data_IF_658373753404
#
_entry.id   IF_658373753404
#
_cell.length_a   1.000
_cell.length_b   1.000
_cell.length_c   1.000
_cell.angle_alpha   90.00
_cell.angle_beta   90.00
_cell.angle_gamma   90.00
#
_symmetry.space_group_name_H-M   'P 1'
#
loop_
_entity.id
_entity.type
_entity.pdbx_description
1 polymer ?
#
# COMPACT_ATOMS: atom_id res chain seq x y z
N UNK A 1 -14.43 -20.66 -12.46
CA UNK A 1 -14.24 -19.64 -11.41
C UNK A 1 -12.24 -19.78 -11.51
N UNK A 2 -11.61 -17.93 -11.57
CA UNK A 2 -10.25 -17.87 -11.12
C UNK A 2 -9.94 -17.99 -10.34
N UNK A 3 -8.99 -18.86 -9.43
CA UNK A 3 -8.40 -18.64 -7.89
C UNK A 3 -7.52 -18.44 -7.82
N UNK A 4 -6.59 -17.08 -7.29
CA UNK A 4 -5.59 -16.66 -7.14
C UNK A 4 -4.75 -16.90 -5.73
N UNK A 5 -4.18 -16.62 -5.76
CA UNK A 5 -3.31 -17.35 -3.54
C UNK A 5 -2.24 -15.79 -3.91
N UNK A 6 -2.13 -15.33 -3.00
CA UNK A 6 -1.47 -14.33 -2.45
C UNK A 6 -0.53 -14.18 -1.48
N UNK A 7 0.45 -15.16 -1.15
CA UNK A 7 1.47 -14.88 0.15
C UNK A 7 2.32 -13.95 0.01
N UNK A 8 2.29 -13.60 1.55
CA UNK A 8 3.34 -12.55 1.76
C UNK A 8 4.20 -13.41 2.97
N UNK A 9 5.09 -13.61 2.78
CA UNK A 9 6.45 -13.85 3.83
C UNK A 9 7.41 -12.75 4.48
N UNK A 10 7.26 -12.15 5.89
CA UNK A 10 8.11 -12.03 6.12
C UNK A 10 9.09 -12.06 7.23
N UNK A 11 9.78 -11.82 7.14
CA UNK A 11 11.15 -12.06 7.79
C UNK A 11 12.07 -10.77 8.87
N UNK A 12 11.70 -11.27 10.32
CA UNK A 12 11.61 -10.21 11.04
C UNK A 12 13.13 -10.80 11.98
N UNK A 13 13.89 -9.48 12.52
CA UNK A 13 15.14 -9.35 13.30
C UNK A 13 15.04 -9.64 14.75
N UNK A 14 15.76 -9.80 15.18
CA UNK A 14 15.93 -10.29 16.91
C UNK A 14 15.32 -8.95 17.65
N UNK A 15 15.08 -7.84 17.06
CA UNK A 15 13.94 -6.90 17.71
C UNK A 15 12.24 -6.77 17.36
N UNK A 16 12.36 -8.02 16.11
CA UNK A 16 10.80 -8.64 15.93
C UNK A 16 10.67 -6.43 14.44
N UNK A 17 11.99 -6.24 13.88
CA UNK A 17 11.48 -5.05 12.58
C UNK A 17 11.47 -6.44 11.62
N UNK A 18 11.16 -5.90 10.48
CA UNK A 18 10.87 -6.52 9.14
C UNK A 18 12.18 -6.38 8.53
N UNK A 19 13.14 -7.31 8.34
CA UNK A 19 14.61 -7.65 7.59
C UNK A 19 14.24 -7.46 6.07
N UNK A 20 13.31 -8.47 5.46
CA UNK A 20 12.90 -8.83 4.55
C UNK A 20 11.17 -8.75 4.51
N UNK A 21 10.37 -9.00 2.77
CA UNK A 21 9.13 -8.64 2.97
C UNK A 21 9.19 -9.37 1.23
N UNK A 22 8.73 -10.47 0.91
CA UNK A 22 9.06 -11.52 -0.49
C UNK A 22 7.08 -11.30 -0.26
N UNK A 23 6.96 -10.72 -1.66
CA UNK A 23 5.43 -11.25 -1.91
C UNK A 23 5.51 -11.97 -3.58
N UNK A 24 4.52 -13.03 -3.66
CA UNK A 24 4.22 -13.86 -4.67
C UNK A 24 2.91 -14.27 -4.64
N UNK A 25 2.54 -13.89 -6.05
CA UNK A 25 0.92 -14.45 -6.33
C UNK A 25 0.55 -15.50 -7.55
N UNK A 26 0.11 -16.85 -7.81
CA UNK A 26 -0.45 -17.61 -8.30
C UNK A 26 -0.85 -16.88 -9.53
N UNK A 27 -1.54 -15.34 -9.85
CA UNK A 27 -1.79 -15.04 -10.93
C UNK A 27 -0.89 -14.21 -12.00
N UNK A 28 0.70 -14.32 -10.99
CA UNK A 28 1.64 -12.82 -11.61
C UNK A 28 2.09 -13.92 -12.41
N UNK A 29 2.72 -12.88 -13.80
CA UNK A 29 3.27 -13.54 -14.89
C UNK A 29 4.29 -14.50 -14.93
N UNK A 30 4.96 -13.99 -13.54
CA UNK A 30 6.07 -14.46 -12.94
C UNK A 30 5.48 -15.34 -11.77
N UNK A 31 6.23 -16.87 -11.73
CA UNK A 31 5.72 -17.43 -10.65
C UNK A 31 7.14 -17.10 -9.26
N UNK A 32 8.19 -16.20 -9.47
CA UNK A 32 8.86 -16.07 -8.81
C UNK A 32 9.08 -15.06 -7.21
N UNK A 33 9.43 -14.95 -5.67
CA UNK A 33 9.17 -14.45 -5.37
C UNK A 33 9.92 -12.86 -5.69
N UNK A 34 9.19 -11.93 -5.37
CA UNK A 34 9.57 -10.26 -5.45
C UNK A 34 9.94 -9.82 -4.35
N UNK A 35 11.24 -9.48 -3.54
CA UNK A 35 11.17 -8.59 -2.56
C UNK A 35 10.66 -6.96 -2.74
N UNK A 36 9.93 -6.94 -1.81
CA UNK A 36 9.78 -5.45 -1.61
C UNK A 36 9.91 -4.50 -0.35
N UNK A 37 10.46 -3.70 -0.06
CA UNK A 37 10.44 -2.97 1.04
C UNK A 37 9.37 -2.66 1.76
N UNK A 38 8.21 -2.52 1.61
CA UNK A 38 6.75 -1.89 2.37
C UNK A 38 5.86 -2.68 2.22
N UNK A 39 4.61 -3.17 2.29
CA UNK A 39 3.45 -3.15 2.33
C UNK A 39 2.12 -2.81 3.34
N UNK A 40 1.26 -2.64 3.02
CA UNK A 40 -0.04 -1.92 3.36
C UNK A 40 -1.38 -2.96 3.48
N UNK A 41 -1.43 -3.85 4.45
CA UNK A 41 -2.68 -5.08 4.43
C UNK A 41 -4.15 -3.82 5.22
N UNK A 42 -4.98 -3.99 4.60
CA UNK A 42 -5.87 -3.63 5.22
C UNK A 42 -6.93 -4.63 5.03
N UNK A 43 -7.81 -5.60 5.96
CA UNK A 43 -8.93 -6.66 5.89
C UNK A 43 -10.37 -5.74 6.30
N UNK A 44 -11.26 -6.11 5.49
CA UNK A 44 -12.90 -5.47 6.38
C UNK A 44 -13.20 -6.64 7.09
N UNK A 45 -13.73 -6.34 8.50
CA UNK A 45 -14.28 -7.57 9.28
C UNK A 45 -15.73 -7.22 9.38
N UNK A 46 -16.81 -7.50 8.60
CA UNK A 46 -18.16 -7.40 8.72
C UNK A 46 -18.77 -7.78 10.02
N UNK A 47 -18.18 -8.48 10.52
CA UNK A 47 -18.71 -8.70 11.85
C UNK A 47 -18.80 -8.17 13.05
N UNK A 48 -17.33 -7.13 12.88
CA UNK A 48 -16.75 -6.43 13.89
C UNK A 48 -17.11 -4.93 13.74
N UNK A 49 -17.43 -4.63 12.30
CA UNK A 49 -17.57 -3.42 11.38
C UNK A 49 -16.51 -2.60 11.38
N UNK A 50 -15.06 -3.47 11.34
CA UNK A 50 -14.04 -2.87 11.88
C UNK A 50 -12.97 -3.26 10.55
N UNK A 51 -11.80 -2.50 10.56
CA UNK A 51 -10.82 -2.57 9.43
C UNK A 51 -9.43 -2.59 10.32
N UNK A 52 -8.89 -4.73 9.82
CA UNK A 52 -7.77 -5.32 10.67
C UNK A 52 -6.60 -4.14 9.70
N UNK A 53 -5.35 -4.23 10.17
CA UNK A 53 -4.35 -3.59 8.86
C UNK A 53 -3.13 -4.19 9.58
N UNK A 54 -2.00 -4.19 9.21
CA UNK A 54 -0.53 -4.77 8.69
C UNK A 54 -0.27 -3.47 7.79
N UNK A 55 0.56 -2.87 8.45
CA UNK A 55 1.17 -1.78 7.60
C UNK A 55 2.63 -1.95 8.27
N UNK A 56 3.60 -2.58 7.11
CA UNK A 56 5.01 -2.87 7.65
C UNK A 56 6.28 -1.87 6.29
N UNK A 57 7.29 -1.54 7.14
CA UNK A 57 8.91 -1.27 6.61
C UNK A 57 9.49 -2.02 6.87
N UNK A 58 10.40 -2.15 5.00
CA UNK A 58 11.65 -2.85 5.88
C UNK A 58 12.84 -2.07 6.65
N UNK A 59 13.70 -2.61 7.11
CA UNK A 59 14.52 -1.20 7.92
C UNK A 59 15.60 -0.05 7.50
N UNK A 60 15.88 -0.85 6.12
CA UNK A 60 16.88 0.00 4.93
C UNK A 60 15.85 1.07 4.31
N UNK A 61 14.79 0.91 4.22
CA UNK A 61 14.35 1.02 3.02
C UNK A 61 13.89 3.04 3.16
N UNK A 62 14.45 3.56 2.35
CA UNK A 62 14.93 5.50 2.80
C UNK A 62 13.42 5.78 3.01
N UNK A 63 13.71 6.54 3.47
CA UNK A 63 12.12 7.84 4.15
C UNK A 63 11.63 8.19 2.54
N UNK A 64 12.54 9.02 1.80
CA UNK A 64 11.52 9.27 0.66
C UNK A 64 11.11 8.35 0.11
N UNK A 65 11.69 7.12 -0.35
CA UNK A 65 10.81 6.19 -0.87
C UNK A 65 9.94 5.82 0.66
N UNK A 66 9.39 5.66 1.55
CA UNK A 66 8.34 5.84 2.49
C UNK A 66 6.89 6.82 1.97
N UNK A 67 7.92 8.15 1.80
CA UNK A 67 6.91 9.26 1.86
C UNK A 67 6.19 8.80 0.01
N UNK A 68 6.89 8.48 -0.68
CA UNK A 68 6.15 8.45 -2.12
C UNK A 68 5.33 7.25 -2.18
N UNK A 69 5.72 6.08 -1.48
CA UNK A 69 4.74 4.91 -1.52
C UNK A 69 3.37 5.62 -0.52
N UNK A 70 4.01 6.28 0.36
CA UNK A 70 2.24 6.60 0.95
C UNK A 70 1.30 7.73 0.12
N UNK A 71 1.93 8.74 -0.42
CA UNK A 71 1.87 9.16 -0.89
C UNK A 71 0.85 8.57 -2.51
N UNK A 72 1.61 7.25 -3.24
CA UNK A 72 0.55 6.85 -4.33
C UNK A 72 -0.20 5.88 -3.72
N UNK A 73 -0.50 5.58 -2.48
CA UNK A 73 -1.10 4.64 -2.00
C UNK A 73 -2.98 5.52 -1.37
N UNK A 74 -2.17 6.78 -1.37
CA UNK A 74 -3.54 7.82 -0.76
C UNK A 74 -4.30 7.72 -2.18
N UNK A 75 -3.52 8.14 -3.11
CA UNK A 75 -3.65 8.48 -4.74
C UNK A 75 -4.94 7.22 -5.04
N UNK A 76 -4.44 5.98 -5.23
CA UNK A 76 -4.87 5.03 -5.75
C UNK A 76 -6.19 4.60 -4.81
N UNK A 77 -6.13 4.96 -3.27
CA UNK A 77 -7.49 4.66 -2.85
C UNK A 77 -8.09 5.29 -3.03
N UNK A 78 -8.08 6.58 -3.51
CA UNK A 78 -9.11 7.54 -4.25
C UNK A 78 -9.55 6.82 -4.85
N UNK A 79 -8.72 6.42 -6.52
CA UNK A 79 -9.27 6.01 -7.47
C UNK A 79 -10.05 4.82 -7.13
N UNK A 80 -9.98 3.63 -6.10
CA UNK A 80 -10.54 2.61 -5.75
C UNK A 80 -11.83 2.91 -5.46
N UNK A 81 -11.57 3.81 -4.33
CA UNK A 81 -12.97 4.63 -4.08
C UNK A 81 -14.05 4.82 -4.91
N UNK A 82 -13.49 5.86 -5.81
CA UNK A 82 -14.46 6.04 -6.89
C UNK A 82 -14.78 5.57 -7.69
N UNK A 83 -14.31 4.53 -7.99
CA UNK A 83 -14.51 3.35 -9.39
C UNK A 83 -15.66 2.57 -8.10
N UNK A 84 -15.69 2.16 -6.67
CA UNK A 84 -16.48 1.14 -6.07
C UNK A 84 -17.63 1.73 -5.77
N UNK A 85 -17.50 3.60 -5.78
CA UNK A 85 -18.99 4.32 -4.99
C UNK A 85 -19.40 5.12 -5.93
N UNK A 86 -18.47 6.20 -7.28
CA UNK A 86 -19.09 7.14 -7.80
C UNK A 86 -19.19 8.36 -6.79
N UNK A 87 -18.32 8.31 -5.69
CA UNK A 87 -18.41 9.69 -4.78
C UNK A 87 -17.50 10.42 -4.97
N UNK A 88 -17.73 10.74 -6.51
CA UNK A 88 -16.91 12.11 -6.85
C UNK A 88 -16.54 13.45 -6.32
N UNK A 89 -17.07 14.07 -5.48
CA UNK A 89 -16.90 15.56 -4.35
C UNK A 89 -15.67 14.77 -3.20
N UNK A 90 -15.43 14.04 -2.75
CA UNK A 90 -15.15 13.48 -1.88
C UNK A 90 -14.06 12.79 -2.22
N UNK A 91 -13.57 12.37 -2.97
CA UNK A 91 -12.34 11.76 -3.83
C UNK A 91 -11.65 13.22 -4.45
N UNK A 92 -12.25 14.31 -4.77
CA UNK A 92 -11.59 15.43 -5.84
C UNK A 92 -10.83 16.14 -4.40
N UNK A 93 -11.75 16.37 -3.27
CA UNK A 93 -10.77 16.91 -1.96
C UNK A 93 -9.98 16.15 -1.51
N UNK A 94 -10.08 14.80 -1.27
CA UNK A 94 -9.16 13.94 -1.28
C UNK A 94 -7.51 14.20 -2.21
N UNK A 95 -7.95 13.98 -3.44
CA UNK A 95 -6.82 14.50 -4.60
C UNK A 95 -5.98 15.72 -3.84
N UNK A 96 -6.81 16.61 -3.91
CA UNK A 96 -6.31 18.26 -3.40
C UNK A 96 -5.46 17.86 -2.03
N UNK A 97 -6.04 17.06 -1.22
CA UNK A 97 -5.20 17.06 0.10
C UNK A 97 -3.59 16.01 -0.36
N UNK A 98 -3.47 15.24 -1.24
CA UNK A 98 -2.89 14.21 -1.80
C UNK A 98 -1.83 15.56 -2.52
N UNK A 99 -2.09 16.54 -3.60
CA UNK A 99 -1.62 17.90 -3.93
C UNK A 99 -0.97 18.33 -2.75
N UNK A 100 -1.14 19.13 -1.80
CA UNK A 100 -0.63 19.26 -0.53
C UNK A 100 0.31 18.50 0.10
N UNK A 101 0.07 16.94 0.48
CA UNK A 101 0.58 16.41 0.79
C UNK A 101 1.85 16.06 0.02
N UNK A 102 1.88 15.89 -0.89
CA UNK A 102 3.02 15.96 -1.91
C UNK A 102 4.08 17.25 -1.63
N UNK A 103 3.70 18.32 -1.97
CA UNK A 103 4.11 19.50 -2.06
C UNK A 103 5.06 19.48 -0.27
N UNK A 104 4.34 19.17 0.34
CA UNK A 104 4.57 19.39 1.96
C UNK A 104 5.53 18.63 2.19
N UNK A 105 5.58 17.30 1.87
CA UNK A 105 6.67 15.97 1.88
C UNK A 105 7.94 16.27 0.99
N UNK A 106 7.79 16.91 -0.36
CA UNK A 106 8.95 17.38 -1.17
C UNK A 106 9.20 16.70 -2.46
N UNK A 107 7.51 15.77 -2.35
CA UNK A 107 7.38 14.59 -3.69
C UNK A 107 7.06 15.36 -4.68
N UNK A 108 8.76 15.10 -5.74
CA UNK A 108 8.28 15.38 -7.53
C UNK A 108 7.53 14.57 -8.03
N UNK A 109 6.14 14.95 -7.89
CA UNK A 109 5.14 14.43 -8.64
C UNK A 109 4.82 14.58 -10.40
N UNK A 110 5.83 14.93 -11.02
CA UNK A 110 6.18 15.19 -12.70
C UNK A 110 7.54 13.78 -12.88
N UNK A 111 6.88 12.98 -12.78
CA UNK A 111 7.64 12.00 -13.51
C UNK A 111 6.92 11.41 -15.21
#
# INVERSE_FOLDING_TARGET
MKQAEIKITVQLDDNNVPDNILWESTDAQTQEQVPVKSMMLALWDHNYKNSMRIDLWTKDMPVDEMKRFFYETLQTMGDSFLKATGETLIVEDLRDYCAHFADKMGINTQG
#
